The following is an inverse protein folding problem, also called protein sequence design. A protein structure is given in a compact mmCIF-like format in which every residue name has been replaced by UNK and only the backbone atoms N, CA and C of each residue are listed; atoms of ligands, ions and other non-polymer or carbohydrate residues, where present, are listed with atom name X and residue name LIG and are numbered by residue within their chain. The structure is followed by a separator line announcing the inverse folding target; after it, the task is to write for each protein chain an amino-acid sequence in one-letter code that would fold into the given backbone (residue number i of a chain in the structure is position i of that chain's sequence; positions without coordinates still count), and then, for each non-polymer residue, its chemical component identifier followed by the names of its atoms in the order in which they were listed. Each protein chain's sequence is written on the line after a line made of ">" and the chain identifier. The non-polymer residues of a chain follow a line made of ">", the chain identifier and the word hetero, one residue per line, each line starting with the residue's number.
data_IF_571653629399
#
_entry.id   IF_571653629399
#
_cell.length_a   1.000
_cell.length_b   1.000
_cell.length_c   1.000
_cell.angle_alpha   90.00
_cell.angle_beta   90.00
_cell.angle_gamma   90.00
#
_symmetry.space_group_name_H-M   'P 1'
#
loop_
_entity.id
_entity.type
_entity.pdbx_description
1 polymer ?
#
# COMPACT_ATOMS: atom_id res chain seq x y z
N UNK A 1 17.47 17.59 -8.71
CA UNK A 1 16.76 16.87 -9.57
C UNK A 1 15.29 16.76 -8.83
N UNK A 2 14.39 17.08 -9.65
CA UNK A 2 12.63 17.27 -9.20
C UNK A 2 12.61 15.92 -9.36
N UNK A 3 11.68 14.61 -8.41
CA UNK A 3 10.95 13.61 -8.49
C UNK A 3 9.63 13.56 -9.32
N UNK A 4 9.41 12.12 -9.99
CA UNK A 4 7.84 11.87 -10.15
C UNK A 4 7.16 10.83 -9.77
N UNK A 5 6.73 11.42 -8.61
CA UNK A 5 6.13 10.15 -7.71
C UNK A 5 4.77 9.50 -8.60
N UNK A 6 5.67 8.49 -8.95
CA UNK A 6 3.99 7.30 -9.44
C UNK A 6 3.49 5.85 -8.71
N UNK A 7 3.60 6.33 -7.45
CA UNK A 7 3.57 5.63 -5.74
C UNK A 7 1.83 5.74 -5.86
N UNK A 8 1.44 7.20 -6.79
CA UNK A 8 0.61 8.10 -6.63
C UNK A 8 -0.59 7.51 -7.72
N UNK A 9 -2.01 7.72 -7.80
CA UNK A 9 -2.33 7.84 -9.00
C UNK A 9 -2.34 8.72 -9.28
N UNK A 10 -2.33 8.87 -10.72
CA UNK A 10 -2.24 10.21 -11.50
C UNK A 10 -3.19 9.78 -13.20
N UNK A 11 -3.82 10.74 -13.23
CA UNK A 11 -4.82 10.64 -14.98
C UNK A 11 -3.61 11.08 -15.52
N UNK A 12 -2.58 11.71 -16.31
CA UNK A 12 -2.02 12.04 -16.68
C UNK A 12 -0.45 12.50 -16.34
N UNK A 13 0.50 12.22 -17.60
CA UNK A 13 1.79 12.59 -17.09
C UNK A 13 2.23 14.08 -16.91
N UNK A 14 3.15 14.11 -16.01
CA UNK A 14 3.53 15.61 -15.93
C UNK A 14 3.98 16.94 -16.04
N UNK A 15 3.13 17.89 -17.06
CA UNK A 15 2.97 18.72 -17.66
C UNK A 15 4.70 19.21 -18.43
N UNK A 16 5.29 18.80 -17.57
CA UNK A 16 7.07 19.07 -17.41
C UNK A 16 7.92 18.08 -18.63
N UNK A 17 7.22 17.20 -18.67
CA UNK A 17 7.72 15.69 -19.30
C UNK A 17 6.58 15.99 -20.64
N UNK A 18 5.09 16.48 -20.84
CA UNK A 18 4.44 16.20 -22.27
C UNK A 18 4.58 17.52 -22.98
N UNK A 19 4.78 18.54 -22.73
CA UNK A 19 4.30 19.82 -23.19
C UNK A 19 5.74 19.86 -24.45
N UNK A 20 5.39 20.02 -25.89
CA UNK A 20 6.40 19.95 -26.37
C UNK A 20 7.04 21.54 -26.94
N UNK A 21 6.67 22.26 -25.83
CA UNK A 21 7.23 23.72 -26.17
C UNK A 21 7.39 24.43 -24.78
N UNK A 22 8.33 25.24 -24.26
CA UNK A 22 8.40 26.18 -22.96
C UNK A 22 8.23 27.84 -23.34
N UNK A 23 7.63 28.51 -22.87
CA UNK A 23 7.33 29.71 -22.80
C UNK A 23 8.09 30.14 -21.55
N UNK A 24 8.77 30.91 -21.95
CA UNK A 24 9.40 31.74 -20.61
C UNK A 24 8.77 32.99 -19.99
N UNK A 25 8.55 32.81 -18.66
CA UNK A 25 7.15 33.91 -18.62
C UNK A 25 7.99 35.32 -17.86
N UNK A 26 9.45 35.68 -18.16
CA UNK A 26 10.60 36.22 -17.89
C UNK A 26 10.53 37.02 -19.54
N UNK A 27 11.30 35.94 -20.53
CA UNK A 27 11.58 36.68 -21.46
C UNK A 27 10.55 36.57 -22.55
N UNK A 28 9.30 36.13 -22.36
CA UNK A 28 8.57 35.83 -23.67
C UNK A 28 8.76 35.10 -24.81
N UNK A 29 10.11 34.40 -24.34
CA UNK A 29 10.55 33.48 -25.48
C UNK A 29 10.02 31.60 -25.83
N UNK A 30 9.28 31.61 -26.72
CA UNK A 30 9.44 30.15 -27.08
C UNK A 30 10.33 29.50 -27.22
N UNK A 31 10.93 28.26 -26.52
CA UNK A 31 11.75 27.51 -27.07
C UNK A 31 11.12 25.72 -27.20
N UNK A 32 11.59 24.79 -27.78
CA UNK A 32 11.36 23.68 -27.32
C UNK A 32 12.27 23.23 -25.84
N UNK A 33 10.85 22.45 -25.23
CA UNK A 33 10.88 21.90 -24.00
C UNK A 33 12.58 20.84 -23.83
N UNK A 34 13.00 21.05 -22.90
CA UNK A 34 14.54 20.15 -23.24
C UNK A 34 13.81 19.16 -22.16
N UNK A 35 12.74 18.82 -21.96
CA UNK A 35 12.34 17.75 -20.73
C UNK A 35 11.90 16.70 -21.89
N UNK A 36 11.21 17.39 -23.21
CA UNK A 36 10.53 16.24 -24.11
C UNK A 36 11.06 15.50 -24.44
N UNK A 37 12.08 15.20 -24.90
CA UNK A 37 12.65 14.58 -25.29
C UNK A 37 14.26 14.78 -25.28
N UNK A 38 15.42 13.67 -25.82
CA UNK A 38 16.77 14.20 -25.56
C UNK A 38 17.19 13.39 -27.14
N UNK A 39 18.15 14.65 -27.40
CA UNK A 39 18.83 13.74 -28.97
C UNK A 39 19.80 13.04 -28.35
N UNK A 40 19.93 12.29 -29.74
CA UNK A 40 20.96 10.62 -29.59
C UNK A 40 22.23 11.19 -31.06
N UNK A 41 23.04 11.99 -30.48
CA UNK A 41 23.91 12.54 -31.26
C UNK A 41 24.79 11.59 -32.33
N UNK A 42 24.85 10.38 -31.53
CA UNK A 42 25.79 9.08 -32.92
C UNK A 42 25.28 8.73 -33.81
N UNK A 43 24.01 8.65 -33.73
CA UNK A 43 22.73 8.17 -34.46
C UNK A 43 21.70 9.34 -35.30
N UNK A 44 21.82 10.34 -34.71
CA UNK A 44 21.07 11.14 -35.11
C UNK A 44 19.17 11.34 -35.02
N UNK A 45 19.46 11.14 -34.06
CA UNK A 45 17.65 10.52 -33.57
C UNK A 45 16.98 11.01 -32.16
N UNK A 46 15.93 11.74 -32.35
CA UNK A 46 15.37 11.86 -31.00
C UNK A 46 14.88 10.86 -30.44
N UNK A 47 14.66 10.59 -28.82
CA UNK A 47 13.98 9.65 -28.07
C UNK A 47 12.64 9.69 -28.68
N UNK A 48 11.82 9.13 -28.18
CA UNK A 48 10.17 8.39 -28.33
C UNK A 48 10.00 7.71 -26.96
N UNK A 49 8.45 8.09 -26.60
CA UNK A 49 7.63 7.40 -25.46
C UNK A 49 6.07 7.42 -26.06
N UNK A 50 6.14 6.00 -25.83
CA UNK A 50 4.89 5.25 -26.38
C UNK A 50 3.95 4.86 -24.84
N UNK A 51 3.28 5.67 -24.46
CA UNK A 51 2.62 5.05 -22.78
C UNK A 51 1.74 4.56 -22.72
N UNK A 52 2.07 3.44 -22.20
CA UNK A 52 1.08 2.70 -21.85
C UNK A 52 0.31 2.88 -20.67
N UNK A 53 -0.92 3.82 -21.12
CA UNK A 53 -1.92 4.81 -20.32
C UNK A 53 -2.78 3.93 -19.49
N UNK A 54 -2.84 2.41 -19.77
CA UNK A 54 -4.00 1.46 -19.70
C UNK A 54 -3.03 0.64 -18.36
N UNK A 55 -2.01 0.80 -17.95
CA UNK A 55 -1.37 0.34 -16.96
C UNK A 55 -0.84 1.70 -16.07
N UNK A 56 -0.06 2.61 -16.61
CA UNK A 56 0.06 3.91 -15.69
C UNK A 56 -0.56 4.58 -15.04
N UNK A 57 -2.16 4.82 -15.51
CA UNK A 57 -3.11 5.30 -14.97
C UNK A 57 -4.33 4.32 -14.08
N UNK A 58 -4.07 3.11 -14.50
CA UNK A 58 -4.72 2.43 -13.90
C UNK A 58 -4.68 2.75 -12.36
N UNK A 59 -6.29 2.29 -12.21
CA UNK A 59 -6.35 2.11 -10.36
C UNK A 59 -7.28 0.54 -9.96
N UNK A 60 -6.65 0.53 -8.78
CA UNK A 60 -6.92 -0.89 -8.13
C UNK A 60 -8.37 -0.97 -7.71
N UNK A 61 -8.74 -1.97 -6.82
CA UNK A 61 -9.62 -2.09 -6.66
C UNK A 61 -10.48 -1.47 -5.64
N UNK A 62 -9.21 -0.97 -4.72
CA UNK A 62 -9.79 0.38 -3.64
C UNK A 62 -9.79 1.46 -4.16
N UNK A 63 -10.26 1.89 -5.46
CA UNK A 63 -9.99 3.52 -6.28
C UNK A 63 -8.92 4.18 -6.21
N UNK A 64 -7.74 4.14 -5.04
CA UNK A 64 -6.53 5.00 -4.78
C UNK A 64 -5.31 4.38 -4.82
N UNK A 65 -5.30 2.54 -4.86
CA UNK A 65 -4.06 1.72 -5.00
C UNK A 65 -3.95 1.89 -6.06
N UNK A 66 -2.41 1.09 -6.91
CA UNK A 66 -2.33 1.10 -8.16
C UNK A 66 -1.06 -0.24 -7.93
N UNK A 67 -0.96 -0.65 -9.24
CA UNK A 67 -0.09 -1.66 -9.48
C UNK A 67 1.40 -1.08 -8.64
N UNK A 68 1.76 0.23 -8.56
CA UNK A 68 2.94 0.24 -8.29
C UNK A 68 3.26 0.17 -6.54
N UNK A 69 1.93 1.22 -6.25
CA UNK A 69 1.66 0.95 -4.93
C UNK A 69 2.16 -0.25 -3.98
N UNK A 70 1.14 -1.08 -4.60
CA UNK A 70 1.60 -2.52 -4.35
C UNK A 70 2.66 -3.07 -4.03
N UNK A 71 3.51 -3.05 -5.29
CA UNK A 71 4.98 -3.79 -5.48
C UNK A 71 6.16 -2.94 -4.29
N UNK A 72 5.84 -1.49 -4.36
CA UNK A 72 6.89 -0.75 -3.54
C UNK A 72 6.27 -0.77 -2.37
N UNK A 73 5.35 -0.88 -1.81
CA UNK A 73 5.29 -1.04 -0.39
C UNK A 73 5.64 -2.42 -0.32
N UNK A 74 5.47 -3.20 -0.81
CA UNK A 74 6.19 -4.74 -0.72
C UNK A 74 7.73 -4.64 -0.78
N UNK A 75 8.33 -3.84 -1.36
CA UNK A 75 9.63 -3.60 -1.18
C UNK A 75 10.20 -3.06 -0.28
N UNK A 76 9.14 -2.00 0.45
CA UNK A 76 9.46 -1.43 1.83
C UNK A 76 9.53 -1.88 3.08
N UNK A 77 8.36 -3.32 2.73
CA UNK A 77 8.40 -4.10 3.84
C UNK A 77 9.56 -4.55 3.73
N UNK A 78 10.35 -4.98 3.05
CA UNK A 78 11.86 -6.19 3.43
C UNK A 78 12.79 -5.21 4.40
N UNK A 79 13.22 -5.92 5.26
CA UNK A 79 14.25 -5.79 6.74
C UNK A 79 15.66 -5.94 5.93
N UNK A 80 15.61 -6.91 4.97
CA UNK A 80 16.98 -7.05 4.28
C UNK A 80 17.44 -5.88 3.15
N UNK A 81 18.32 -5.89 2.47
CA UNK A 81 18.92 -4.91 1.60
C UNK A 81 18.61 -5.61 0.63
N UNK A 82 19.44 -6.64 -0.29
CA UNK A 82 19.11 -7.17 -1.19
C UNK A 82 17.90 -7.85 -1.17
N UNK A 83 16.99 -8.29 -0.27
CA UNK A 83 15.48 -8.36 -0.61
C UNK A 83 14.75 -7.64 -0.95
N UNK A 84 14.98 -5.71 -0.57
CA UNK A 84 14.77 -4.90 -0.41
C UNK A 84 15.20 -4.65 -2.05
N UNK A 85 16.20 -4.38 -2.45
CA UNK A 85 16.83 -3.75 -3.64
C UNK A 85 16.24 -4.58 -4.88
N UNK A 86 15.75 -6.23 -4.69
CA UNK A 86 15.28 -6.77 -6.14
C UNK A 86 13.72 -6.77 -6.30
N UNK A 87 13.09 -5.92 -4.83
CA UNK A 87 11.07 -6.12 -5.69
C UNK A 87 11.73 -4.46 -5.92
N UNK A 88 12.39 -3.60 -5.55
CA UNK A 88 12.43 -2.16 -5.83
C UNK A 88 12.99 -1.81 -7.45
N UNK A 89 14.35 -2.76 -7.64
CA UNK A 89 14.30 -2.81 -9.28
C UNK A 89 13.35 -2.89 -10.34
N UNK A 90 12.22 -4.07 -9.75
CA UNK A 90 10.94 -4.87 -10.59
C UNK A 90 10.13 -3.50 -10.65
N UNK A 91 9.76 -3.25 -9.67
CA UNK A 91 8.57 -1.70 -9.85
C UNK A 91 9.49 -0.39 -10.74
N UNK A 92 10.84 -0.29 -10.14
CA UNK A 92 11.42 0.41 -11.20
C UNK A 92 11.18 0.25 -12.92
N UNK A 93 11.45 -1.03 -13.24
CA UNK A 93 11.69 -1.26 -14.57
C UNK A 93 10.20 -1.19 -15.40
N UNK A 94 9.35 -1.33 -14.13
CA UNK A 94 7.80 -1.10 -14.88
C UNK A 94 7.21 0.36 -15.81
N UNK A 95 8.06 1.69 -14.98
CA UNK A 95 7.70 2.92 -15.55
C UNK A 95 8.79 3.08 -16.52
N UNK A 96 10.14 2.39 -16.71
CA UNK A 96 10.56 1.97 -18.22
C UNK A 96 9.81 1.51 -19.19
N UNK A 97 9.32 0.75 -19.26
CA UNK A 97 8.20 -0.39 -20.37
C UNK A 97 6.87 0.72 -20.29
N UNK A 98 6.77 1.18 -19.23
CA UNK A 98 5.42 2.25 -19.42
C UNK A 98 5.79 3.13 -20.39
N UNK A 99 6.50 4.16 -19.81
CA UNK A 99 6.94 5.04 -21.26
C UNK A 99 7.54 4.92 -21.76
N UNK A 100 8.33 3.93 -22.27
CA UNK A 100 9.23 3.79 -23.63
C UNK A 100 8.35 2.93 -24.59
N UNK A 101 7.26 2.25 -24.02
CA UNK A 101 6.57 1.37 -25.27
C UNK A 101 6.83 0.48 -25.85
N UNK A 102 6.91 0.57 -27.50
CA UNK A 102 7.39 0.11 -28.47
C UNK A 102 8.53 0.13 -29.08
N UNK A 103 8.88 1.69 -28.54
CA UNK A 103 9.67 2.70 -29.70
C UNK A 103 10.92 1.84 -28.75
N UNK A 104 11.97 1.59 -29.99
CA UNK A 104 13.71 1.45 -29.57
C UNK A 104 14.40 2.37 -28.96
N UNK A 105 14.36 3.62 -29.58
CA UNK A 105 15.09 4.80 -28.88
C UNK A 105 14.36 5.34 -27.30
N UNK A 106 14.28 4.53 -26.60
CA UNK A 106 12.91 4.64 -25.55
C UNK A 106 13.44 4.73 -24.29
N UNK A 107 12.57 4.67 -23.47
CA UNK A 107 13.36 4.12 -21.97
C UNK A 107 12.93 2.95 -21.67
N UNK A 108 12.60 2.47 -22.79
CA UNK A 108 11.70 0.59 -22.45
C UNK A 108 13.36 0.00 -23.47
N UNK A 109 14.75 0.57 -23.38
CA UNK A 109 15.58 0.13 -23.93
C UNK A 109 16.66 0.51 -23.32
N UNK A 110 17.64 -0.31 -22.71
CA UNK A 110 18.50 -0.47 -21.83
C UNK A 110 19.99 0.85 -22.42
N UNK A 111 19.88 0.57 -23.96
CA UNK A 111 20.80 1.48 -24.21
C UNK A 111 20.56 3.07 -24.53
N UNK A 112 19.40 3.32 -24.84
CA UNK A 112 18.77 4.30 -25.16
C UNK A 112 18.12 5.70 -23.99
N UNK A 113 17.74 4.68 -22.53
CA UNK A 113 16.77 4.98 -22.05
C UNK A 113 17.41 6.59 -21.17
N UNK A 114 18.29 6.37 -20.60
CA UNK A 114 19.49 7.33 -20.49
C UNK A 114 19.27 8.67 -20.99
N UNK A 115 18.90 8.74 -22.35
CA UNK A 115 19.50 9.86 -23.43
C UNK A 115 18.02 10.52 -23.18
N UNK A 116 16.83 9.88 -22.68
CA UNK A 116 15.25 10.73 -22.61
C UNK A 116 15.11 11.43 -21.16
N UNK A 117 15.42 12.78 -20.77
CA UNK A 117 15.04 13.63 -19.84
C UNK A 117 14.35 13.06 -18.67
N UNK A 118 13.33 12.15 -19.08
CA UNK A 118 12.62 11.73 -17.86
C UNK A 118 13.09 10.24 -16.96
N UNK A 119 13.99 9.95 -17.81
CA UNK A 119 15.03 9.20 -16.97
C UNK A 119 15.48 9.67 -15.67
N UNK A 120 16.03 10.35 -15.67
CA UNK A 120 16.51 11.27 -14.03
C UNK A 120 15.29 11.57 -13.60
N UNK A 121 14.43 11.96 -13.99
CA UNK A 121 13.36 12.61 -12.91
C UNK A 121 12.75 11.21 -12.24
N UNK A 122 12.51 10.09 -13.41
CA UNK A 122 12.34 8.41 -12.81
C UNK A 122 13.24 8.62 -11.61
N UNK A 123 14.69 8.63 -12.05
CA UNK A 123 15.57 8.13 -11.16
C UNK A 123 15.75 8.72 -9.42
N UNK A 124 15.06 9.99 -9.91
CA UNK A 124 15.43 10.64 -8.75
C UNK A 124 13.98 10.24 -7.84
N UNK A 125 12.50 9.60 -8.39
CA UNK A 125 12.26 9.09 -7.22
C UNK A 125 12.23 7.71 -6.64
N UNK A 126 13.20 6.78 -7.66
CA UNK A 126 13.42 5.90 -7.24
C UNK A 126 14.76 6.03 -6.13
N UNK A 127 15.60 6.88 -6.01
CA UNK A 127 16.91 7.12 -5.20
C UNK A 127 15.77 7.32 -3.89
N UNK A 128 14.78 8.41 -3.76
CA UNK A 128 13.69 9.10 -2.80
C UNK A 128 13.29 7.69 -2.22
N UNK A 129 12.49 6.64 -2.78
CA UNK A 129 12.14 5.67 -2.06
C UNK A 129 13.23 4.77 -1.68
N UNK A 130 14.37 4.66 -2.44
CA UNK A 130 15.17 4.38 -1.49
C UNK A 130 16.01 5.03 0.13
N UNK A 131 15.50 6.18 0.05
CA UNK A 131 16.27 7.27 0.85
C UNK A 131 14.77 7.03 2.25
N UNK A 132 13.73 6.77 1.73
CA UNK A 132 12.50 6.22 2.85
C UNK A 132 12.62 4.90 3.34
N UNK A 133 13.27 4.01 2.41
CA UNK A 133 13.64 2.46 3.10
C UNK A 133 15.12 2.77 3.99
N UNK A 134 15.43 3.34 3.85
CA UNK A 134 16.43 3.77 4.53
C UNK A 134 16.27 4.41 6.61
N UNK A 135 15.01 5.02 5.98
CA UNK A 135 14.72 5.87 6.90
C UNK A 135 13.96 4.87 7.95
N UNK A 136 13.15 4.00 7.39
CA UNK A 136 11.77 3.41 7.97
C UNK A 136 13.08 2.04 8.79
N UNK A 137 13.81 1.78 7.76
CA UNK A 137 15.17 0.74 8.42
C UNK A 137 15.99 1.13 9.90
N UNK A 138 16.30 3.21 9.84
CA UNK A 138 16.50 3.79 11.23
C UNK A 138 15.09 3.41 12.35
N UNK A 139 14.09 3.49 12.00
CA UNK A 139 13.23 3.53 12.49
C UNK A 139 12.64 1.97 13.15
N UNK A 140 12.77 1.10 12.79
CA UNK A 140 12.83 -0.28 12.43
C UNK A 140 13.63 -0.49 13.87
N UNK A 141 15.10 -0.07 13.89
CA UNK A 141 16.23 -0.10 15.00
C UNK A 141 17.32 -0.57 14.08
N UNK A 142 17.12 -0.86 12.99
CA UNK A 142 18.10 -1.53 12.11
C UNK A 142 19.49 -0.39 11.58
N UNK A 143 20.67 -0.64 11.16
CA UNK A 143 21.59 0.30 10.26
C UNK A 143 21.20 0.70 9.49
N UNK A 144 20.36 2.18 8.87
CA UNK A 144 19.87 2.23 7.66
C UNK A 144 21.34 2.29 6.48
N UNK A 145 22.66 2.77 6.76
CA UNK A 145 23.54 2.36 5.90
C UNK A 145 24.36 1.76 5.71
N UNK A 146 24.15 0.81 6.07
CA UNK A 146 25.55 -1.25 5.80
C UNK A 146 24.04 -1.88 5.17
N UNK A 147 25.00 -2.40 4.30
CA UNK A 147 24.04 -3.53 3.58
C UNK A 147 24.56 -4.66 3.75
N UNK A 148 23.86 -5.75 4.71
CA UNK A 148 24.17 -7.03 4.99
C UNK A 148 25.02 -8.01 4.67
N UNK A 149 24.56 -7.74 3.14
CA UNK A 149 24.11 -8.73 1.97
C UNK A 149 24.90 -8.15 0.83
N UNK A 150 25.68 -9.28 -0.50
CA UNK A 150 26.55 -8.26 -1.15
C UNK A 150 27.42 -8.07 -1.23
N UNK A 151 28.20 -7.70 -0.05
CA UNK A 151 29.44 -7.30 0.55
C UNK A 151 31.10 -7.22 -0.14
N UNK A 152 30.99 -8.22 -0.91
CA UNK A 152 31.78 -7.85 -2.06
C UNK A 152 31.59 -7.22 -3.21
N UNK A 153 30.13 -6.81 -4.11
CA UNK A 153 29.51 -6.04 -4.99
C UNK A 153 29.64 -4.48 -4.58
N UNK A 154 29.53 -4.87 -2.75
CA UNK A 154 29.80 -2.88 -2.02
C UNK A 154 30.98 -2.60 -2.22
N UNK A 155 32.02 -3.49 -2.21
CA UNK A 155 33.40 -2.84 -2.56
C UNK A 155 33.88 -2.89 -4.09
N UNK A 156 33.28 -3.09 -4.39
CA UNK A 156 33.60 -3.10 -6.25
C UNK A 156 33.29 -1.37 -6.84
N UNK A 157 34.27 -0.84 -7.31
CA UNK A 157 34.14 0.45 -7.55
C UNK A 157 33.04 0.21 -8.39
N UNK A 158 32.05 1.30 -8.93
CA UNK A 158 31.38 1.24 -9.75
C UNK A 158 31.88 2.43 -11.17
N UNK A 159 31.09 1.44 -12.14
CA UNK A 159 32.23 2.46 -13.76
C UNK A 159 30.76 2.75 -14.07
N UNK A 160 30.81 3.93 -14.90
CA UNK A 160 32.03 5.04 -15.18
C UNK A 160 32.91 5.40 -13.89
N UNK A 161 32.02 5.89 -13.09
CA UNK A 161 32.26 7.02 -11.90
C UNK A 161 33.72 6.82 -11.94
N UNK A 162 34.45 5.76 -10.95
CA UNK A 162 35.59 5.13 -11.11
C UNK A 162 36.98 5.70 -11.67
N UNK A 163 36.21 5.61 -13.36
CA UNK A 163 36.97 6.04 -13.92
C UNK A 163 37.88 7.92 -13.59
N UNK A 164 39.18 7.94 -13.70
CA UNK A 164 39.69 9.77 -13.67
C UNK A 164 39.26 10.35 -14.84
N UNK A 165 39.55 10.94 -14.98
CA UNK A 165 40.10 12.53 -16.31
C UNK A 165 40.64 11.46 -17.08
N UNK A 166 40.40 11.41 -18.42
CA UNK A 166 39.29 12.31 -19.09
C UNK A 166 37.97 11.75 -19.01
N UNK A 167 37.60 10.79 -18.33
CA UNK A 167 36.12 10.44 -18.47
C UNK A 167 35.23 10.84 -17.38
N UNK A 168 35.73 10.72 -16.33
CA UNK A 168 34.78 11.42 -15.14
C UNK A 168 35.54 12.56 -14.67
N UNK A 169 35.26 14.44 -14.65
CA UNK A 169 35.97 15.04 -14.22
C UNK A 169 35.17 15.67 -12.51
N UNK A 170 34.23 14.49 -12.32
CA UNK A 170 33.33 14.81 -11.15
C UNK A 170 34.05 14.32 -9.84
N UNK A 171 35.10 14.90 -9.04
CA UNK A 171 35.66 14.82 -7.74
C UNK A 171 34.74 13.86 -6.80
N UNK A 172 33.74 14.24 -6.69
CA UNK A 172 32.75 13.99 -5.67
C UNK A 172 31.94 12.03 -6.06
N UNK A 173 31.75 11.87 -7.38
CA UNK A 173 31.61 10.56 -7.96
C UNK A 173 32.49 9.72 -7.88
N UNK A 174 33.95 10.47 -8.35
CA UNK A 174 34.66 9.22 -8.12
C UNK A 174 35.61 9.17 -7.35
N UNK A 175 35.48 10.19 -6.16
CA UNK A 175 35.66 9.75 -4.40
C UNK A 175 34.63 8.84 -3.86
N UNK A 176 33.47 8.74 -3.76
CA UNK A 176 32.31 7.64 -3.61
C UNK A 176 31.91 6.77 -4.48
N UNK A 177 32.59 6.59 -4.94
CA UNK A 177 32.59 5.93 -6.42
C UNK A 177 32.00 3.24 -6.35
N UNK A 178 32.40 3.68 -4.79
CA UNK A 178 31.95 2.46 -3.63
C UNK A 178 31.30 2.53 -3.78
N UNK A 179 29.68 1.47 -3.69
CA UNK A 179 28.63 1.48 -3.49
C UNK A 179 28.03 1.56 -1.98
N UNK A 180 29.16 1.14 -0.85
CA UNK A 180 29.07 1.33 0.29
C UNK A 180 29.32 2.52 0.67
N UNK A 181 30.06 3.84 -0.13
CA UNK A 181 30.27 5.10 0.32
C UNK A 181 28.66 5.74 -0.21
N UNK A 182 27.68 5.16 -0.59
CA UNK A 182 26.56 5.99 -1.61
C UNK A 182 25.86 6.08 -0.44
N UNK A 183 25.24 4.93 0.46
CA UNK A 183 24.32 5.05 1.57
C UNK A 183 24.41 6.57 2.21
N UNK A 184 25.57 7.22 2.60
CA UNK A 184 25.23 8.35 3.29
C UNK A 184 25.22 9.45 2.27
N UNK A 185 24.07 9.73 1.48
CA UNK A 185 23.34 10.71 0.68
C UNK A 185 23.42 11.96 0.89
N UNK A 186 23.43 12.43 2.10
CA UNK A 186 23.36 14.02 2.71
C UNK A 186 24.92 14.23 3.07
N UNK A 187 25.36 13.29 3.08
CA UNK A 187 26.73 13.49 3.80
C UNK A 187 27.63 13.99 2.35
N UNK A 188 27.66 12.25 1.86
CA UNK A 188 28.86 12.84 0.39
C UNK A 188 28.12 13.46 -0.94
N UNK A 189 26.92 13.37 -1.07
CA UNK A 189 26.38 13.88 -2.00
C UNK A 189 25.68 15.72 -1.72
N UNK A 190 25.28 15.48 -0.34
CA UNK A 190 25.02 17.08 -0.34
C UNK A 190 23.49 17.63 -1.03
N UNK A 191 23.06 16.25 -1.33
CA UNK A 191 20.72 16.55 -2.00
C UNK A 191 20.19 15.99 -0.60
N UNK A 192 18.84 16.63 -0.64
CA UNK A 192 17.74 16.36 0.24
C UNK A 192 16.45 16.21 -0.53
N UNK A 193 15.70 15.51 0.14
CA UNK A 193 14.29 15.43 -0.50
C UNK A 193 13.13 16.34 0.35
N UNK A 194 12.55 17.04 -0.08
CA UNK A 194 11.27 17.84 0.40
C UNK A 194 10.54 17.14 1.75
N UNK A 195 9.98 15.69 1.26
CA UNK A 195 9.13 15.09 1.95
C UNK A 195 9.65 13.14 1.90
N UNK A 196 10.45 12.64 2.84
CA UNK A 196 10.24 11.38 3.67
C UNK A 196 8.81 10.84 3.39
N UNK A 197 8.21 10.46 2.27
CA UNK A 197 6.60 10.55 2.97
C UNK A 197 6.14 9.09 1.42
N UNK A 198 5.63 7.65 2.27
CA UNK A 198 4.41 7.07 0.93
C UNK A 198 3.52 7.28 0.67
N UNK A 199 2.91 7.64 -0.15
CA UNK A 199 1.37 8.01 -0.18
C UNK A 199 1.31 8.91 0.54
N UNK A 200 1.64 9.98 1.46
CA UNK A 200 0.93 10.60 2.04
C UNK A 200 1.24 10.40 3.52
N UNK A 201 1.75 9.06 3.53
CA UNK A 201 2.64 8.26 5.48
C UNK A 201 3.49 8.47 5.46
N UNK A 202 3.50 9.18 6.82
CA UNK A 202 5.50 9.39 7.44
C UNK A 202 5.88 7.78 7.70
N UNK A 203 6.88 7.72 8.00
CA UNK A 203 7.52 6.82 8.58
C UNK A 203 6.67 5.70 9.55
N UNK A 204 6.61 6.40 10.73
CA UNK A 204 5.98 5.72 11.78
C UNK A 204 4.32 5.13 11.06
N UNK A 205 3.82 5.83 10.60
CA UNK A 205 2.52 5.26 9.40
C UNK A 205 2.21 4.26 9.28
N UNK A 206 3.68 4.57 8.10
CA UNK A 206 4.35 3.38 6.93
C UNK A 206 4.37 2.23 8.03
N UNK A 207 5.33 2.18 8.97
CA UNK A 207 5.96 1.27 9.10
C UNK A 207 4.78 0.05 10.18
N UNK A 208 3.72 0.94 10.84
CA UNK A 208 1.93 0.49 11.06
C UNK A 208 1.25 0.37 9.75
N UNK A 209 1.34 0.52 8.49
CA UNK A 209 0.40 -0.09 7.60
C UNK A 209 0.94 -1.18 7.15
N UNK A 210 2.56 -1.38 7.15
CA UNK A 210 3.05 -2.70 7.14
C UNK A 210 2.97 -3.87 7.84
N UNK A 211 2.79 -3.62 9.11
CA UNK A 211 2.46 -4.42 10.17
C UNK A 211 1.10 -5.22 10.53
N UNK A 212 0.42 -4.02 9.55
CA UNK A 212 -0.74 -4.26 9.56
C UNK A 212 -1.50 -5.29 8.54
N UNK A 213 -0.39 -5.02 7.42
CA UNK A 213 -0.82 -5.55 6.24
C UNK A 213 -0.02 -7.20 6.74
N UNK A 214 0.90 -7.19 7.64
CA UNK A 214 1.83 -8.58 7.64
C UNK A 214 0.39 -9.69 8.89
N UNK A 215 -0.35 -8.82 9.40
CA UNK A 215 -1.37 -9.76 10.25
C UNK A 215 -2.74 -10.57 9.62
N UNK A 216 -2.27 -10.52 7.93
CA UNK A 216 -2.92 -11.44 7.22
C UNK A 216 -1.88 -12.54 6.27
N UNK A 217 -2.69 -13.42 6.18
CA UNK A 217 -2.55 -14.94 5.37
C UNK A 217 -1.88 -14.95 3.62
N UNK A 218 -0.62 -14.58 3.45
CA UNK A 218 -0.74 -14.31 2.42
C UNK A 218 0.56 -14.63 1.31
N UNK A 219 -0.06 -15.24 -0.08
CA UNK A 219 0.87 -16.32 -1.06
C UNK A 219 1.61 -15.39 -1.87
N UNK A 220 2.48 -16.00 -1.98
CA UNK A 220 3.24 -15.04 -3.31
C UNK A 220 4.03 -16.04 -4.80
N UNK A 221 3.81 -15.85 -5.80
CA UNK A 221 4.14 -16.37 -6.53
C UNK A 221 6.29 -15.54 -6.61
N UNK A 222 6.96 -16.83 -6.51
CA UNK A 222 8.65 -16.43 -6.46
C UNK A 222 9.10 -16.70 -7.79
N UNK A 223 9.79 -15.68 -8.39
CA UNK A 223 10.67 -15.89 -9.87
C UNK A 223 12.15 -16.28 -9.08
N UNK A 224 12.47 -17.11 -9.74
CA UNK A 224 14.37 -16.76 -9.91
C UNK A 224 14.38 -16.01 -11.60
N UNK A 225 14.70 -14.81 -10.80
CA UNK A 225 15.06 -14.09 -12.49
C UNK A 225 16.62 -14.01 -13.14
N UNK A 226 16.69 -14.29 -14.42
CA UNK A 226 18.45 -13.66 -15.01
C UNK A 226 18.37 -13.23 -16.08
N UNK A 227 19.68 -12.15 -16.30
CA UNK A 227 19.65 -11.40 -17.70
C UNK A 227 19.50 -12.39 -19.02
N UNK A 228 18.63 -12.09 -19.97
CA UNK A 228 19.13 -12.69 -21.09
C UNK A 228 18.84 -11.62 -22.12
N UNK A 229 19.24 -10.34 -22.42
CA UNK A 229 20.00 -9.17 -23.27
C UNK A 229 19.24 -8.74 -23.88
N UNK A 230 17.98 -8.33 -23.46
CA UNK A 230 16.52 -7.39 -23.83
C UNK A 230 15.69 -7.52 -23.30
N UNK A 231 15.26 -6.09 -22.80
CA UNK A 231 13.38 -5.78 -22.78
C UNK A 231 12.64 -6.75 -22.93
N UNK A 232 11.98 -7.37 -21.53
CA UNK A 232 10.75 -7.86 -21.89
C UNK A 232 9.31 -8.01 -20.69
N UNK A 233 8.45 -8.05 -21.48
CA UNK A 233 7.22 -8.25 -20.50
C UNK A 233 7.16 -9.05 -20.26
N UNK A 234 6.75 -10.17 -18.72
CA UNK A 234 6.62 -10.99 -18.67
C UNK A 234 4.88 -11.04 -17.67
N UNK A 235 3.94 -12.06 -17.83
CA UNK A 235 3.08 -12.53 -17.89
C UNK A 235 2.64 -13.18 -17.50
N UNK A 236 2.03 -13.78 -16.34
CA UNK A 236 1.67 -15.41 -16.01
C UNK A 236 0.71 -15.37 -15.23
N UNK A 237 -0.04 -16.83 -15.79
CA UNK A 237 -1.25 -17.13 -15.66
C UNK A 237 -1.17 -18.41 -13.96
N UNK A 238 -2.09 -18.18 -13.71
CA UNK A 238 -2.29 -19.67 -12.63
C UNK A 238 -3.74 -20.60 -13.37
N UNK A 239 -3.28 -22.01 -13.49
CA UNK A 239 -3.84 -22.91 -13.85
C UNK A 239 -4.38 -23.85 -13.23
N UNK A 240 -5.49 -24.47 -12.91
CA UNK A 240 -5.89 -25.29 -11.91
C UNK A 240 -5.43 -26.84 -13.06
N UNK A 241 -5.03 -27.32 -12.42
CA UNK A 241 -4.23 -28.82 -12.46
C UNK A 241 -5.12 -29.79 -13.35
N UNK A 242 -6.30 -29.38 -12.65
CA UNK A 242 -7.28 -30.66 -13.01
C UNK A 242 -8.32 -30.09 -14.12
N UNK A 243 -8.26 -29.17 -14.50
CA UNK A 243 -9.77 -28.60 -15.37
C UNK A 243 -8.76 -27.35 -17.05
N UNK A 244 -7.84 -27.66 -16.33
CA UNK A 244 -6.76 -26.56 -17.27
C UNK A 244 -7.25 -24.94 -17.28
N UNK A 245 -8.39 -24.52 -16.44
CA UNK A 245 -9.45 -23.15 -16.60
C UNK A 245 -7.78 -22.48 -15.78
N UNK A 246 -7.39 -21.34 -16.37
CA UNK A 246 -6.66 -20.08 -15.88
C UNK A 246 -7.36 -18.82 -15.48
N UNK A 247 -6.54 -18.26 -14.68
CA UNK A 247 -6.92 -16.91 -14.39
C UNK A 247 -5.41 -15.91 -14.74
N UNK A 248 -5.95 -14.46 -14.78
CA UNK A 248 -4.70 -13.81 -14.76
C UNK A 248 -4.17 -14.05 -13.20
N UNK A 249 -2.59 -13.96 -13.27
CA UNK A 249 -2.03 -14.23 -11.69
C UNK A 249 -1.35 -12.59 -11.28
N UNK A 250 -0.42 -12.33 -12.84
CA UNK A 250 -0.13 -10.93 -12.50
C UNK A 250 0.84 -10.93 -13.98
N UNK A 251 1.58 -9.49 -14.08
CA UNK A 251 2.65 -9.10 -14.83
C UNK A 251 3.72 -8.28 -13.58
N UNK A 252 4.74 -8.64 -14.55
CA UNK A 252 6.06 -7.38 -13.96
C UNK A 252 7.31 -7.57 -15.52
N UNK A 253 7.92 -6.80 -15.41
CA UNK A 253 8.67 -6.05 -16.59
C UNK A 253 10.23 -6.00 -16.14
N UNK A 254 10.92 -6.74 -17.26
CA UNK A 254 12.71 -6.66 -17.28
C UNK A 254 13.02 -5.96 -18.28
N UNK A 255 14.27 -4.87 -17.46
CA UNK A 255 14.95 -3.70 -18.46
C UNK A 255 15.77 -4.95 -18.86
N UNK A 256 16.76 -5.08 -20.15
CA UNK A 256 17.46 -5.04 -20.61
C UNK A 256 18.37 -4.81 -22.00
N UNK A 257 19.54 -5.12 -22.54
CA UNK A 257 19.90 -4.86 -24.16
C UNK A 257 20.79 -5.68 -24.61
N UNK A 258 21.15 -5.69 -25.67
CA UNK A 258 22.59 -6.48 -26.33
C UNK A 258 23.53 -6.33 -25.49
N UNK A 259 24.14 -4.90 -24.94
CA UNK A 259 25.39 -4.88 -24.41
C UNK A 259 25.37 -5.01 -22.78
N UNK A 260 24.24 -5.15 -21.67
CA UNK A 260 23.90 -5.51 -20.78
C UNK A 260 24.81 -6.56 -20.51
N UNK A 261 25.39 -6.28 -19.10
CA UNK A 261 26.32 -7.25 -18.67
C UNK A 261 25.21 -8.83 -17.68
N UNK A 262 25.83 -9.38 -18.53
CA UNK A 262 24.91 -10.80 -17.74
C UNK A 262 24.77 -10.72 -16.13
N UNK A 263 23.62 -11.03 -15.53
CA UNK A 263 23.12 -10.90 -14.18
C UNK A 263 22.28 -12.34 -13.67
N UNK A 264 22.36 -12.52 -12.87
CA UNK A 264 21.21 -13.37 -11.90
C UNK A 264 20.84 -12.61 -10.34
N UNK A 265 19.70 -12.87 -10.31
CA UNK A 265 19.59 -12.77 -9.25
C UNK A 265 20.06 -14.30 -8.26
N UNK A 266 19.83 -14.01 -7.36
CA UNK A 266 20.77 -14.66 -5.83
C UNK A 266 19.37 -15.38 -4.94
N UNK A 267 18.31 -14.34 -5.24
CA UNK A 267 17.30 -14.87 -4.36
C UNK A 267 16.13 -14.28 -5.47
N UNK A 268 14.31 -15.09 -4.48
CA UNK A 268 13.52 -14.98 -5.63
C UNK A 268 13.15 -13.25 -5.38
N UNK A 269 12.69 -13.10 -7.41
CA UNK A 269 11.45 -11.79 -7.33
C UNK A 269 10.18 -12.21 -6.57
N UNK A 270 9.14 -11.85 -5.46
CA UNK A 270 7.96 -12.06 -4.54
C UNK A 270 6.93 -11.27 -5.19
N UNK A 271 5.81 -12.09 -6.19
CA UNK A 271 4.49 -11.34 -6.38
C UNK A 271 3.48 -11.71 -5.52
N UNK A 272 2.56 -11.27 -5.06
CA UNK A 272 1.99 -11.15 -4.10
C UNK A 272 0.52 -11.32 -4.89
N UNK A 273 0.39 -13.05 -4.43
CA UNK A 273 -0.93 -13.88 -5.54
C UNK A 273 -2.19 -14.16 -4.60
N UNK A 274 -2.51 -13.39 -3.68
CA UNK A 274 -3.07 -13.60 -2.42
C UNK A 274 -5.02 -13.35 -2.55
N UNK A 275 -4.76 -12.22 -3.34
CA UNK A 275 -6.37 -11.37 -4.00
C UNK A 275 -6.17 -12.78 -4.51
N UNK A 276 -5.50 -13.23 -5.92
CA UNK A 276 -6.04 -13.51 -7.18
C UNK A 276 -6.33 -14.64 -6.68
N UNK A 277 -5.51 -15.78 -6.09
CA UNK A 277 -5.99 -17.26 -5.70
C UNK A 277 -7.79 -16.82 -4.37
N UNK A 278 -7.98 -16.15 -4.06
CA UNK A 278 -9.04 -15.63 -3.18
C UNK A 278 -10.03 -15.61 -3.99
N UNK A 279 -9.90 -14.47 -4.69
CA UNK A 279 -11.10 -14.40 -6.20
C UNK A 279 -11.40 -16.11 -6.68
N UNK A 280 -10.54 -16.34 -6.82
CA UNK A 280 -10.72 -17.67 -7.23
C UNK A 280 -11.29 -18.94 -6.99
N UNK A 281 -11.30 -18.68 -5.40
CA UNK A 281 -11.43 -19.92 -4.38
C UNK A 281 -10.28 -20.92 -4.48
N UNK A 282 -9.44 -20.53 -4.68
CA UNK A 282 -7.76 -21.20 -4.34
C UNK A 282 -7.23 -21.03 -2.96
N UNK A 283 -7.24 -22.25 -2.63
CA UNK A 283 -6.26 -22.06 -1.87
C UNK A 283 -4.99 -22.40 -1.85
N UNK A 284 -3.70 -21.94 -0.98
CA UNK A 284 -2.66 -22.20 -1.40
C UNK A 284 -1.78 -23.01 -1.60
N UNK A 285 -2.53 -24.20 -1.05
CA UNK A 285 -1.98 -25.69 -1.04
C UNK A 285 -3.56 -26.44 -1.98
N UNK A 286 -4.00 -26.24 -2.99
CA UNK A 286 -4.34 -26.87 -4.07
C UNK A 286 -3.62 -26.66 -5.18
N UNK A 287 -3.59 -27.61 -6.03
CA UNK A 287 -3.04 -28.35 -6.92
C UNK A 287 -3.66 -27.13 -8.14
N UNK A 288 -2.54 -26.46 -8.41
CA UNK A 288 -2.45 -25.19 -9.57
C UNK A 288 -0.65 -25.43 -10.00
N UNK A 289 -0.62 -24.94 -11.04
CA UNK A 289 0.65 -24.56 -11.96
C UNK A 289 0.60 -23.25 -12.27
N UNK A 290 2.08 -22.94 -12.85
CA UNK A 290 2.17 -21.53 -13.37
C UNK A 290 2.35 -21.72 -14.78
N UNK A 291 1.57 -21.13 -16.10
CA UNK A 291 1.71 -20.67 -17.92
C UNK A 291 2.57 -19.27 -17.29
N UNK A 292 3.66 -19.10 -17.84
CA UNK A 292 4.42 -17.76 -18.37
C UNK A 292 4.45 -17.42 -19.87
N UNK A 293 4.27 -16.48 -19.73
CA UNK A 293 4.17 -15.60 -21.42
C UNK A 293 4.88 -14.63 -21.16
N UNK A 294 6.35 -14.60 -21.90
CA UNK A 294 7.36 -13.48 -22.08
C UNK A 294 7.34 -12.96 -23.62
N UNK A 295 7.15 -11.98 -23.43
CA UNK A 295 7.00 -10.97 -24.56
C UNK A 295 8.03 -10.00 -24.93
N UNK A 296 8.97 -10.15 -26.15
CA UNK A 296 9.66 -8.33 -26.26
C UNK A 296 9.08 -7.25 -26.37
N UNK A 297 9.53 -6.32 -26.34
CA UNK A 297 8.88 -4.74 -26.41
C UNK A 297 8.36 -4.50 -27.75
N UNK A 298 9.08 -5.52 -28.55
CA UNK A 298 8.32 -5.09 -30.19
C UNK A 298 7.05 -6.09 -30.20
N UNK A 299 6.77 -7.35 -29.30
CA UNK A 299 5.83 -7.49 -29.33
C UNK A 299 6.11 -9.60 -29.29
N UNK A 300 7.69 -9.47 -29.92
CA UNK A 300 7.79 -11.04 -30.73
C UNK A 300 7.85 -11.86 -29.49
N UNK A 301 6.94 -13.18 -29.58
CA UNK A 301 7.00 -14.02 -28.25
C UNK A 301 8.30 -14.55 -28.12
N UNK A 302 9.02 -14.88 -26.74
CA UNK A 302 9.75 -15.80 -25.93
C UNK A 302 9.21 -16.94 -26.09
N UNK A 303 10.76 -18.08 -25.86
CA UNK A 303 10.70 -19.31 -25.05
C UNK A 303 10.03 -19.18 -23.63
N UNK A 304 8.87 -19.80 -23.07
CA UNK A 304 8.57 -19.63 -21.71
C UNK A 304 10.28 -19.89 -20.89
N UNK A 305 11.01 -21.21 -21.21
CA UNK A 305 11.98 -21.68 -20.80
C UNK A 305 12.85 -20.82 -20.12
N UNK A 306 13.29 -19.38 -20.38
CA UNK A 306 14.09 -18.88 -19.93
C UNK A 306 13.85 -18.40 -18.69
N UNK A 307 12.63 -18.07 -18.38
CA UNK A 307 12.17 -18.18 -16.62
C UNK A 307 12.04 -19.33 -15.80
N UNK A 308 12.30 -20.34 -15.37
CA UNK A 308 12.27 -21.60 -14.57
C UNK A 308 10.43 -21.31 -14.00
N UNK A 309 10.21 -22.34 -13.93
CA UNK A 309 8.63 -22.46 -13.49
C UNK A 309 8.70 -21.46 -11.47
N UNK A 310 7.62 -20.46 -11.71
CA UNK A 310 7.99 -19.91 -10.42
C UNK A 310 7.48 -21.38 -8.83
N UNK A 311 7.93 -20.90 -7.94
CA UNK A 311 7.55 -21.50 -6.67
C UNK A 311 6.57 -20.24 -5.97
N UNK A 312 5.62 -21.25 -5.26
CA UNK A 312 4.76 -20.91 -4.18
C UNK A 312 4.93 -20.80 -2.99
N UNK A 313 4.93 -19.24 -2.21
CA UNK A 313 5.46 -19.55 -0.90
C UNK A 313 4.54 -18.86 -0.10
N UNK A 314 4.05 -19.47 1.14
CA UNK A 314 3.32 -18.91 2.23
C UNK A 314 3.67 -18.54 2.86
N UNK A 315 3.22 -17.10 3.54
CA UNK A 315 3.45 -16.45 4.65
C UNK A 315 2.76 -16.40 5.56
N UNK A 316 2.86 -17.25 6.83
CA UNK A 316 1.17 -16.60 7.40
C UNK A 316 1.36 -15.31 8.35
N UNK A 317 0.17 -15.05 8.72
CA UNK A 317 -0.19 -14.10 9.35
C UNK A 317 0.69 -13.93 10.70
N UNK A 318 1.55 -12.94 11.10
CA UNK A 318 2.18 -12.48 12.23
C UNK A 318 1.60 -11.36 12.91
N UNK A 319 0.88 -11.53 14.26
CA UNK A 319 0.07 -10.69 15.19
C UNK A 319 0.62 -9.79 15.82
N UNK A 320 0.75 -8.32 15.57
CA UNK A 320 1.64 -7.35 16.44
C UNK A 320 0.28 -7.05 17.81
N UNK A 321 0.52 -7.47 18.78
CA UNK A 321 -0.67 -7.10 20.28
C UNK A 321 -0.49 -5.66 20.67
N UNK A 322 0.73 -5.18 20.29
CA UNK A 322 1.10 -3.75 20.34
C UNK A 322 0.86 -2.57 19.27
N UNK A 323 -0.11 -2.89 18.15
CA UNK A 323 -0.79 -1.78 17.32
C UNK A 323 -1.79 -1.15 17.70
N UNK A 324 -1.85 -0.19 18.10
CA UNK A 324 -3.32 0.70 18.03
C UNK A 324 -4.19 0.67 16.66
N UNK A 325 -4.96 -0.02 16.46
CA UNK A 325 -5.84 -0.22 15.08
C UNK A 325 -7.26 0.76 15.36
N UNK A 326 -7.43 0.79 16.91
CA UNK A 326 -8.97 1.36 16.78
C UNK A 326 -8.64 2.81 16.91
N UNK A 327 -10.01 3.36 16.26
CA UNK A 327 -9.99 5.03 16.45
C UNK A 327 -10.56 5.33 17.78
N UNK A 328 -10.44 6.43 18.21
CA UNK A 328 -10.92 7.23 19.79
C UNK A 328 -12.10 6.57 19.85
N UNK A 329 -13.08 6.88 19.15
CA UNK A 329 -14.73 6.72 18.99
C UNK A 329 -15.04 5.07 19.56
N UNK A 330 -13.89 4.29 19.09
CA UNK A 330 -14.23 2.91 18.79
C UNK A 330 -13.71 2.41 20.14
N UNK A 331 -13.08 3.07 21.36
CA UNK A 331 -12.31 2.26 22.23
C UNK A 331 -13.90 2.23 23.21
N UNK A 332 -13.71 1.90 23.96
CA UNK A 332 -15.30 1.12 25.08
C UNK A 332 -14.15 1.73 26.28
N UNK A 333 -14.78 3.12 27.30
CA UNK A 333 -14.36 3.05 28.73
C UNK A 333 -15.26 3.02 29.62
N UNK A 334 -14.62 2.70 31.26
CA UNK A 334 -15.58 2.69 32.06
C UNK A 334 -16.17 3.88 32.12
N UNK A 335 -17.18 3.32 32.49
CA UNK A 335 -18.14 4.62 33.06
C UNK A 335 -17.49 5.94 34.07
N UNK A 336 -16.68 5.60 34.96
CA UNK A 336 -15.75 5.98 35.83
C UNK A 336 -15.05 6.89 35.18
N UNK A 337 -14.27 6.81 33.95
CA UNK A 337 -13.38 7.44 33.18
C UNK A 337 -14.28 8.22 31.85
N UNK A 338 -15.11 8.34 32.25
CA UNK A 338 -15.74 9.31 30.83
C UNK A 338 -15.85 11.12 31.36
N UNK A 339 -15.13 11.59 30.50
CA UNK A 339 -15.90 13.18 30.42
C UNK A 339 -17.21 13.46 30.80
N UNK A 340 -17.62 14.57 31.34
CA UNK A 340 -18.84 15.16 31.33
C UNK A 340 -19.09 15.60 29.72
N UNK A 341 -18.01 16.04 28.61
CA UNK A 341 -18.37 15.53 27.30
C UNK A 341 -18.30 14.68 26.22
N UNK A 342 -18.04 13.45 26.96
CA UNK A 342 -18.46 12.08 26.21
C UNK A 342 -19.54 11.70 27.05
N UNK A 343 -19.99 11.85 28.64
CA UNK A 343 -21.38 11.54 28.72
C UNK A 343 -22.28 12.36 27.72
N UNK A 344 -22.29 13.90 27.96
CA UNK A 344 -23.31 14.48 26.84
C UNK A 344 -23.61 14.31 25.50
N UNK A 345 -22.37 13.63 24.99
CA UNK A 345 -22.38 13.29 23.35
C UNK A 345 -23.00 11.77 22.98
N UNK A 346 -23.03 11.14 24.03
CA UNK A 346 -23.78 9.75 24.66
C UNK A 346 -25.33 9.88 24.59
N UNK A 347 -25.31 10.66 25.50
CA UNK A 347 -26.94 11.15 25.61
C UNK A 347 -27.80 11.67 25.11
N UNK A 348 -26.99 12.91 24.50
CA UNK A 348 -27.58 13.15 22.88
C UNK A 348 -28.19 11.62 21.84
N UNK A 349 -26.57 11.39 21.61
CA UNK A 349 -27.44 10.39 20.88
C UNK A 349 -27.85 9.51 21.14
N UNK A 350 -28.29 9.12 22.03
CA UNK A 350 -29.00 7.78 22.20
C UNK A 350 -30.22 8.82 22.35
N UNK A 351 -30.89 9.51 22.90
CA UNK A 351 -31.97 10.59 22.44
C UNK A 351 -32.85 10.31 20.80
N UNK A 352 -31.61 10.89 20.20
CA UNK A 352 -31.87 10.86 18.57
C UNK A 352 -32.56 9.77 18.34
N UNK A 353 -31.43 8.54 18.74
CA UNK A 353 -31.50 7.00 18.58
C UNK A 353 -33.08 6.01 18.93
N UNK A 354 -33.30 6.76 20.23
CA UNK A 354 -34.47 6.41 20.49
C UNK A 354 -35.85 7.24 19.92
N UNK A 355 -35.40 8.16 19.16
CA UNK A 355 -36.76 9.21 18.23
C UNK A 355 -36.40 8.34 17.12
N UNK A 356 -35.43 7.68 16.93
CA UNK A 356 -35.41 7.10 15.52
C UNK A 356 -36.39 6.17 15.10
N UNK A 357 -37.29 6.09 14.39
CA UNK A 357 -38.42 5.31 14.13
C UNK A 357 -38.17 4.37 13.03
N UNK A 358 -36.61 4.78 12.08
CA UNK A 358 -36.65 3.69 11.28
C UNK A 358 -36.56 2.09 11.80
N UNK A 359 -35.85 1.20 10.64
CA UNK A 359 -35.26 0.44 11.18
C UNK A 359 -34.02 -0.01 11.85
N UNK A 360 -33.31 0.80 11.75
CA UNK A 360 -31.84 1.26 12.44
C UNK A 360 -32.55 1.83 13.91
N UNK A 361 -33.58 2.50 14.35
CA UNK A 361 -34.05 2.98 15.15
C UNK A 361 -33.77 2.16 16.99
N UNK A 362 -33.90 2.86 17.99
CA UNK A 362 -33.23 2.05 19.21
C UNK A 362 -34.58 1.01 19.75
N UNK A 363 -36.19 1.21 19.12
CA UNK A 363 -37.28 0.29 19.97
C UNK A 363 -36.81 -1.02 18.67
N UNK A 364 -36.52 -0.70 17.57
CA UNK A 364 -35.86 -1.59 16.33
C UNK A 364 -35.06 -2.58 16.96
N UNK A 365 -33.86 -1.86 17.41
CA UNK A 365 -32.80 -2.60 17.36
C UNK A 365 -32.72 -3.55 19.20
N UNK A 366 -33.44 -3.48 19.54
CA UNK A 366 -33.69 -3.64 21.18
C UNK A 366 -35.05 -4.81 20.86
N UNK A 367 -35.85 -5.20 20.14
CA UNK A 367 -36.52 -6.50 20.10
C UNK A 367 -35.80 -7.25 18.95
N UNK A 368 -34.40 -7.14 18.82
CA UNK A 368 -33.27 -8.51 18.25
C UNK A 368 -33.39 -9.08 19.41
N UNK A 369 -33.22 -8.64 20.88
CA UNK A 369 -33.33 -9.66 22.03
C UNK A 369 -34.06 -10.32 22.05
N UNK A 370 -35.53 -10.17 22.67
CA UNK A 370 -36.14 -10.39 23.61
C UNK A 370 -37.84 -9.96 22.45
N UNK A 371 -38.25 -9.12 23.01
CA UNK A 371 -39.76 -8.76 22.16
C UNK A 371 -39.98 -7.98 21.01
N UNK A 372 -40.85 -8.00 20.60
CA UNK A 372 -41.47 -9.09 19.93
C UNK A 372 -40.28 -9.99 19.18
N UNK A 373 -41.18 -10.92 19.65
CA UNK A 373 -39.72 -12.57 19.12
C UNK A 373 -40.33 -12.57 17.47
N UNK A 374 -38.98 -13.19 16.67
CA UNK A 374 -38.97 -12.78 15.49
C UNK A 374 -38.28 -14.02 14.71
N UNK A 375 -38.00 -14.66 15.85
CA UNK A 375 -36.82 -16.03 15.61
C UNK A 375 -37.91 -17.42 15.78
N UNK A 376 -37.57 -18.86 14.90
CA UNK A 376 -36.48 -18.33 14.28
C UNK A 376 -36.88 -17.59 12.60
N UNK A 377 -37.99 -17.25 12.36
CA UNK A 377 -38.24 -16.67 11.26
C UNK A 377 -39.76 -15.74 11.50
N UNK A 378 -39.46 -14.27 11.09
CA UNK A 378 -40.24 -13.38 11.61
C UNK A 378 -41.62 -13.70 11.20
N UNK A 379 -41.85 -14.76 10.14
CA UNK A 379 -43.44 -14.86 9.78
C UNK A 379 -43.97 -15.63 10.59
N UNK A 380 -43.12 -16.52 11.26
CA UNK A 380 -44.01 -17.47 12.52
C UNK A 380 -43.12 -17.40 13.17
N UNK A 381 -43.13 -16.34 14.48
CA UNK A 381 -42.00 -16.61 15.50
C UNK A 381 -42.36 -17.45 16.44
N UNK A 382 -41.70 -18.10 17.41
CA UNK A 382 -41.87 -19.24 18.56
C UNK A 382 -40.78 -18.69 19.47
N UNK A 383 -39.90 -17.95 19.36
CA UNK A 383 -38.69 -17.83 20.35
C UNK A 383 -38.73 -16.74 20.48
N UNK A 384 -37.78 -15.94 21.36
CA UNK A 384 -36.99 -15.09 21.49
C UNK A 384 -35.85 -15.65 20.75
N UNK A 385 -34.87 -14.82 20.02
CA UNK A 385 -33.64 -14.14 19.55
C UNK A 385 -32.57 -14.31 20.19
N UNK A 386 -32.56 -14.46 21.05
CA UNK A 386 -30.79 -13.86 21.85
C UNK A 386 -31.17 -15.14 22.24
N UNK A 387 -29.33 -15.39 22.58
CA UNK A 387 -29.25 -17.04 22.68
C UNK A 387 -28.56 -16.71 24.72
N UNK A 388 -29.30 -17.82 24.96
CA UNK A 388 -29.22 -18.01 26.43
C UNK A 388 -28.96 -19.11 27.39
N UNK A 389 -27.82 -19.43 27.65
CA UNK A 389 -27.47 -21.52 28.26
C UNK A 389 -26.97 -22.03 27.14
N UNK A 390 -26.24 -21.08 26.07
CA UNK A 390 -24.99 -21.48 24.76
C UNK A 390 -24.12 -21.37 24.74
N UNK A 391 -22.75 -22.12 24.46
CA UNK A 391 -21.47 -21.38 24.33
C UNK A 391 -21.76 -19.92 23.36
N UNK A 392 -22.74 -19.99 22.14
CA UNK A 392 -22.83 -19.12 21.71
C UNK A 392 -23.54 -17.54 22.11
N UNK A 393 -23.44 -18.21 23.58
CA UNK A 393 -24.26 -16.58 24.16
C UNK A 393 -23.47 -15.53 24.11
N UNK A 394 -21.87 -15.36 24.35
CA UNK A 394 -20.88 -14.28 24.14
C UNK A 394 -21.06 -14.02 22.85
N UNK A 395 -21.24 -14.46 21.67
CA UNK A 395 -21.02 -14.32 20.21
C UNK A 395 -22.33 -13.48 19.94
N UNK A 396 -23.57 -14.12 20.59
CA UNK A 396 -24.80 -13.21 20.16
C UNK A 396 -24.80 -11.70 21.03
N UNK A 397 -24.54 -11.58 22.18
CA UNK A 397 -23.97 -10.11 22.72
C UNK A 397 -23.11 -9.20 22.20
N UNK A 398 -22.35 -9.83 21.39
CA UNK A 398 -20.91 -9.25 20.83
C UNK A 398 -21.56 -8.52 19.85
N UNK A 399 -22.12 -9.15 18.76
CA UNK A 399 -22.62 -8.87 17.75
C UNK A 399 -24.37 -7.85 18.02
N UNK A 400 -24.62 -8.04 19.23
CA UNK A 400 -25.56 -7.07 20.02
C UNK A 400 -25.28 -5.82 20.22
N UNK A 401 -23.76 -5.67 21.18
CA UNK A 401 -23.80 -4.39 21.19
C UNK A 401 -22.92 -3.41 19.94
N UNK A 402 -22.28 -3.98 19.30
CA UNK A 402 -21.66 -3.49 17.96
C UNK A 402 -22.62 -3.29 17.15
N UNK A 403 -23.83 -3.42 17.36
CA UNK A 403 -25.12 -2.88 16.28
C UNK A 403 -24.99 -1.60 17.05
N UNK A 404 -25.75 -1.87 18.22
CA UNK A 404 -26.03 -0.55 19.25
C UNK A 404 -25.14 0.62 18.83
N UNK A 405 -23.67 0.29 19.23
CA UNK A 405 -22.40 1.05 19.12
C UNK A 405 -22.22 1.83 17.73
N UNK A 406 -22.85 1.13 16.75
CA UNK A 406 -22.81 1.50 15.14
C UNK A 406 -23.68 2.64 15.13
N UNK A 407 -25.03 2.39 15.57
CA UNK A 407 -26.27 2.98 15.57
C UNK A 407 -26.20 4.60 16.76
N UNK A 408 -25.52 4.31 17.30
CA UNK A 408 -25.44 5.72 18.36
C UNK A 408 -24.24 6.56 17.80
N UNK A 409 -23.06 5.75 16.83
CA UNK A 409 -22.36 6.76 16.09
C UNK A 409 -22.61 7.28 14.94
N UNK A 410 -23.78 6.45 14.08
CA UNK A 410 -24.96 6.82 13.12
C UNK A 410 -25.46 8.54 13.84
N UNK A 411 -25.90 8.06 14.68
CA UNK A 411 -26.41 9.57 15.55
C UNK A 411 -25.17 10.31 16.42
N UNK A 412 -23.84 10.59 15.85
CA UNK A 412 -23.21 11.16 16.52
C UNK A 412 -22.59 11.09 17.80
N UNK A 413 -22.45 10.13 18.02
CA UNK A 413 -22.22 9.50 19.56
C UNK A 413 -20.51 9.50 19.13
N UNK A 414 -19.08 10.30 19.69
CA UNK A 414 -17.94 10.41 19.63
C UNK A 414 -17.62 9.54 20.74
N UNK A 415 -17.81 8.59 21.42
CA UNK A 415 -17.33 7.17 22.04
C UNK A 415 -17.94 6.04 21.62
N UNK A 416 -17.45 5.20 21.87
CA UNK A 416 -17.98 3.43 22.33
C UNK A 416 -19.11 3.71 23.02
N UNK A 417 -20.12 2.70 22.99
CA UNK A 417 -20.76 2.26 23.90
C UNK A 417 -19.64 2.08 25.37
N UNK A 418 -20.05 2.57 26.32
CA UNK A 418 -19.14 2.52 27.72
C UNK A 418 -19.54 1.01 28.55
N UNK A 419 -18.85 0.61 29.74
CA UNK A 419 -18.96 -0.05 29.78
C UNK A 419 -19.21 0.15 31.66
N UNK A 420 -20.28 -0.39 32.23
CA UNK A 420 -20.28 -0.53 34.31
C UNK A 420 -18.98 -1.69 34.51
N UNK A 421 -18.30 -1.51 35.23
CA UNK A 421 -17.77 -2.53 35.70
C UNK A 421 -18.13 -2.87 36.97
N UNK A 422 -19.23 -3.77 37.35
CA UNK A 422 -19.98 -4.20 38.46
C UNK A 422 -18.62 -5.51 39.25
N UNK A 423 -17.78 -5.49 38.49
CA UNK A 423 -16.95 -6.36 40.07
C UNK A 423 -16.59 -5.39 41.05
N UNK A 424 -16.62 -4.29 40.55
CA UNK A 424 -15.94 -2.97 42.11
C UNK A 424 -17.58 -2.74 42.84
N UNK A 425 -17.04 -2.96 43.82
CA UNK A 425 -17.86 -2.63 45.26
C UNK A 425 -18.87 -1.12 44.84
N UNK A 426 -19.61 -1.00 44.57
CA UNK A 426 -20.52 0.29 44.47
C UNK A 426 -21.24 0.51 45.69
N UNK A 427 -21.14 2.26 45.87
CA UNK A 427 -22.09 2.77 47.02
C UNK A 427 -23.29 3.20 46.45
N UNK A 428 -23.44 3.44 45.53
CA UNK A 428 -24.69 4.33 44.71
C UNK A 428 -24.31 3.76 43.18
N UNK A 429 -25.54 3.78 42.06
CA UNK A 429 -25.60 3.67 40.73
C UNK A 429 -24.83 5.14 40.10
N UNK A 430 -24.21 4.39 39.14
CA UNK A 430 -23.44 5.63 38.34
C UNK A 430 -24.17 6.77 37.84
N UNK A 431 -23.84 7.63 38.15
CA UNK A 431 -24.97 9.18 37.50
C UNK A 431 -25.36 9.11 36.47
N UNK A 432 -24.77 8.72 35.40
CA UNK A 432 -25.45 8.38 34.17
C UNK A 432 -26.99 7.96 33.81
N UNK A 433 -26.85 6.91 35.11
CA UNK A 433 -28.32 6.00 34.78
C UNK A 433 -29.35 6.79 36.17
N UNK A 434 -28.86 7.80 36.97
CA UNK A 434 -29.46 8.23 38.53
C UNK A 434 -29.85 9.71 38.26
N UNK A 435 -29.20 10.45 36.96
CA UNK A 435 -29.92 11.73 36.51
C UNK A 435 -30.85 11.69 36.10
N UNK A 436 -32.11 12.40 36.17
CA UNK A 436 -33.27 12.70 35.70
C UNK A 436 -33.45 13.54 34.19
N UNK A 437 -32.35 14.63 34.43
CA UNK A 437 -32.57 15.49 33.30
C UNK A 437 -30.57 15.86 32.95
N UNK A 438 -31.00 16.29 31.78
CA UNK A 438 -29.20 16.73 31.40
C UNK A 438 -29.40 17.94 30.38
N UNK A 439 -28.53 19.11 30.93
CA UNK A 439 -28.30 19.72 29.73
C UNK A 439 -27.70 19.60 28.58
N UNK A 440 -28.28 19.53 27.24
CA UNK A 440 -27.92 19.86 26.21
C UNK A 440 -27.03 20.90 25.91
N UNK A 441 -26.41 21.08 25.73
CA UNK A 441 -25.36 21.77 25.06
C UNK A 441 -25.77 22.71 23.65
N UNK A 442 -26.17 21.73 23.23
CA UNK A 442 -26.21 21.80 21.56
C UNK A 442 -27.64 22.38 21.15
N UNK A 443 -28.15 22.08 21.89
CA UNK A 443 -29.78 22.45 21.94
C UNK A 443 -30.07 23.72 22.73
N UNK A 444 -29.60 24.10 23.37
CA UNK A 444 -29.64 24.80 24.87
C UNK A 444 -31.09 24.49 25.52
N UNK A 445 -31.31 23.27 25.90
CA UNK A 445 -31.99 22.76 26.73
C UNK A 445 -31.92 21.76 27.46
N UNK A 446 -33.03 21.83 28.87
CA UNK A 446 -33.12 20.83 29.68
C UNK A 446 -33.59 19.63 29.21
N UNK A 447 -33.08 18.30 29.00
CA UNK A 447 -33.68 17.38 28.31
C UNK A 447 -33.73 16.23 29.60
N UNK A 448 -34.82 15.23 29.60
CA UNK A 448 -34.96 14.25 30.41
C UNK A 448 -33.90 12.95 29.49
N UNK A 449 -32.74 12.66 30.68
CA UNK A 449 -32.11 11.23 30.47
C UNK A 449 -32.22 10.34 29.68
N UNK A 450 -31.67 9.94 28.16
CA UNK A 450 -32.21 8.81 28.04
C UNK A 450 -31.63 7.36 28.53
N UNK A 451 -30.81 7.93 29.51
CA UNK A 451 -30.52 6.37 29.96
C UNK A 451 -30.70 5.95 31.11
N UNK A 452 -31.64 7.38 32.02
CA UNK A 452 -32.44 6.80 33.21
C UNK A 452 -33.55 6.04 32.91
N UNK A 453 -34.33 6.27 32.01
CA UNK A 453 -35.53 5.24 31.33
C UNK A 453 -35.43 4.90 29.83
N UNK A 454 -35.79 3.53 29.10
CA UNK A 454 -36.37 3.73 27.81
C UNK A 454 -37.47 4.34 27.44
N UNK A 455 -38.14 4.77 26.32
CA UNK A 455 -39.08 5.09 25.69
C UNK A 455 -40.22 4.10 25.61
#
# INVERSE_FOLDING_TARGET
>A
VPYWDWTRSTQQLPRTLTYANYTDPYSHVTITNPFHSGRIEFEHVDTERDVQTDKLFKRGPHGWDTWLYNQVLFALEQEDYCDFAIQLELSHNAIHSWLGGSKEHSLAHLHYASYDPAFFIHHSNTDRLWAIWQALQKHRGHKPNEANCALEQQREPLKPFSFGPPYNLNNITQTYSHPEDTFAYEEHFHYRYDALEFVGMNIPTLDTYIKERQEHDRVFAGFLLKGFGKSANVRFVICNAASDNCFEGGYFTILGGAAEMPWQFDRLYKYEITDALKSHNFRYDDDYHFKIHLTYIDGTSLDSSLIPEPTVIFVPAKHDVSLKKVTVNRIRQNLDSLTERDIQSAQAALHDLQEDSTKNGYAHLISFHGAPARCPDPANPTVACCQHGMPTFPHWHRLFTLQLEHALQAHGSVIAIPYWDWTYPIKELPRIFTDVDYYDAWSDEVRENPFAHGY
#
